data_IF_580130675319
#
_entry.id   IF_580130675319
#
_cell.length_a   1.000
_cell.length_b   1.000
_cell.length_c   1.000
_cell.angle_alpha   90.00
_cell.angle_beta   90.00
_cell.angle_gamma   90.00
#
_symmetry.space_group_name_H-M   'P 1'
#
loop_
_entity.id
_entity.type
_entity.pdbx_description
1 polymer ?
#
# COMPACT_ATOMS: atom_id res chain seq x y z
N UNK A 1 22.97 14.55 -8.89
CA UNK A 1 22.46 13.73 -8.09
C UNK A 1 20.84 14.10 -8.45
N UNK A 2 20.34 13.52 -8.95
CA UNK A 2 18.92 13.11 -9.98
C UNK A 2 17.97 13.62 -8.33
N UNK A 3 18.07 12.78 -7.54
CA UNK A 3 17.02 12.57 -6.62
C UNK A 3 17.05 13.88 -5.79
N UNK A 4 18.33 14.64 -5.54
CA UNK A 4 18.39 16.27 -4.38
C UNK A 4 17.96 17.13 -5.64
N UNK A 5 17.72 16.89 -6.66
CA UNK A 5 17.00 17.72 -7.83
C UNK A 5 15.45 17.69 -7.56
N UNK A 6 15.00 16.63 -7.73
CA UNK A 6 13.67 16.25 -6.80
C UNK A 6 13.11 16.95 -5.79
N UNK A 7 13.64 16.80 -4.96
CA UNK A 7 13.50 17.55 -3.39
C UNK A 7 13.93 19.02 -3.54
N UNK A 8 14.73 19.58 -3.96
CA UNK A 8 14.75 21.00 -4.55
C UNK A 8 13.95 21.58 -5.54
N UNK A 9 13.13 20.47 -6.31
CA UNK A 9 11.98 21.09 -7.03
C UNK A 9 11.05 21.24 -6.42
N UNK A 10 10.48 20.01 -5.72
CA UNK A 10 9.40 20.32 -4.32
C UNK A 10 9.18 21.18 -3.59
N UNK A 11 10.74 22.00 -3.54
CA UNK A 11 10.73 22.89 -2.50
C UNK A 11 10.67 24.50 -3.11
N UNK A 12 10.90 24.29 -4.27
CA UNK A 12 10.82 25.31 -5.20
C UNK A 12 9.36 25.81 -6.33
N UNK A 13 8.52 24.78 -5.92
CA UNK A 13 7.25 25.09 -6.74
C UNK A 13 6.09 26.10 -6.00
N UNK A 14 5.73 26.59 -7.21
CA UNK A 14 5.30 28.41 -6.62
C UNK A 14 3.12 27.25 -6.74
N UNK A 15 3.01 26.22 -7.07
CA UNK A 15 1.86 25.46 -6.95
C UNK A 15 1.22 24.51 -6.18
N UNK A 16 0.72 24.10 -6.41
CA UNK A 16 -0.35 22.62 -5.07
C UNK A 16 -0.11 21.69 -6.18
N UNK A 17 0.98 21.27 -5.22
CA UNK A 17 1.20 19.87 -5.97
C UNK A 17 0.54 18.48 -5.70
N UNK A 18 0.40 17.10 -6.50
CA UNK A 18 0.28 16.28 -5.65
C UNK A 18 0.88 15.29 -4.41
N UNK A 19 0.06 15.20 -3.55
CA UNK A 19 0.68 14.26 -2.27
C UNK A 19 0.94 12.87 -2.53
N UNK A 20 1.66 12.28 -3.21
CA UNK A 20 2.40 11.43 -3.33
C UNK A 20 2.76 9.63 -2.41
N UNK A 21 1.47 8.87 -2.65
CA UNK A 21 1.77 7.73 -1.67
C UNK A 21 2.11 6.52 -2.32
N UNK A 22 3.13 5.86 -1.89
CA UNK A 22 3.48 4.72 -2.51
C UNK A 22 2.26 3.52 -1.37
N UNK A 23 2.64 2.21 -1.81
CA UNK A 23 1.93 0.70 -1.73
C UNK A 23 3.05 -0.48 -2.20
N UNK A 24 3.63 -0.43 -1.81
CA UNK A 24 5.02 -1.53 -1.79
C UNK A 24 4.57 -2.93 -1.68
N UNK A 25 4.95 -4.29 -2.10
CA UNK A 25 4.34 -5.20 -1.02
C UNK A 25 4.51 -6.08 -2.38
N UNK A 26 4.33 -7.72 -2.15
CA UNK A 26 4.40 -8.64 -3.16
C UNK A 26 3.19 -8.61 -3.70
N UNK A 27 2.93 -9.75 -4.53
CA UNK A 27 1.88 -10.19 -5.33
C UNK A 27 1.03 -10.67 -4.16
N UNK A 28 -0.51 -10.08 -4.21
CA UNK A 28 -1.20 -11.13 -3.37
C UNK A 28 -1.07 -10.21 -1.92
N UNK A 29 -0.25 -9.50 -1.73
CA UNK A 29 0.11 -8.57 -0.16
C UNK A 29 -0.96 -8.02 0.40
N UNK A 30 -2.33 -8.01 -0.68
CA UNK A 30 -3.56 -6.78 -0.40
C UNK A 30 -3.26 -5.41 -0.80
N UNK A 31 -2.68 -4.96 -1.73
CA UNK A 31 -2.18 -3.70 -2.05
C UNK A 31 -3.72 -3.02 -2.80
N UNK A 32 -4.29 -3.77 -3.42
CA UNK A 32 -5.24 -2.87 -4.73
C UNK A 32 -6.48 -2.99 -3.85
N UNK A 33 -6.62 -3.88 -2.28
CA UNK A 33 -7.50 -3.96 -1.45
C UNK A 33 -7.51 -2.42 -0.67
N UNK A 34 -6.48 -2.30 -0.30
CA UNK A 34 -5.97 -0.88 0.49
C UNK A 34 -6.36 0.00 -0.32
N UNK A 35 -5.78 0.38 -1.60
CA UNK A 35 -5.62 1.21 -2.78
C UNK A 35 -7.11 1.89 -3.03
N UNK A 36 -8.03 0.49 -3.22
CA UNK A 36 -9.47 0.57 -3.48
C UNK A 36 -10.58 2.01 -2.58
N UNK A 37 -10.33 1.02 -1.49
CA UNK A 37 -10.98 2.11 0.07
C UNK A 37 -10.24 3.24 -0.02
N UNK A 38 -9.48 3.84 0.11
CA UNK A 38 -8.78 5.39 -0.11
C UNK A 38 -9.35 5.95 -1.16
N UNK A 39 -9.45 5.63 -2.65
CA UNK A 39 -9.92 5.91 -4.05
C UNK A 39 -11.00 6.18 -3.85
N UNK A 40 -12.21 5.26 -3.20
CA UNK A 40 -13.46 5.40 -3.34
C UNK A 40 -13.90 6.42 -1.69
N UNK A 41 -12.82 6.55 -0.57
CA UNK A 41 -13.31 7.62 0.48
C UNK A 41 -13.07 9.17 -0.22
N UNK A 42 -12.26 8.91 -0.92
CA UNK A 42 -11.28 10.69 -1.53
C UNK A 42 -12.44 11.01 -2.51
N UNK A 43 -12.65 10.02 -3.17
CA UNK A 43 -13.36 10.36 -5.03
C UNK A 43 -12.49 10.05 -6.13
N UNK A 44 -12.72 9.48 -6.93
CA UNK A 44 -12.21 9.20 -8.09
C UNK A 44 -11.56 11.00 -9.04
N UNK A 45 -12.46 11.77 -8.79
CA UNK A 45 -12.04 13.15 -9.40
C UNK A 45 -10.64 13.72 -8.47
N UNK A 46 -10.60 13.31 -7.66
CA UNK A 46 -9.52 13.56 -6.49
C UNK A 46 -8.14 12.63 -6.69
N UNK A 47 -8.31 11.54 -6.53
CA UNK A 47 -7.40 10.32 -7.20
C UNK A 47 -6.76 9.69 -8.41
N UNK A 48 -5.53 9.58 -8.32
CA UNK A 48 -4.85 9.23 -9.61
C UNK A 48 -4.60 7.75 -8.62
N UNK A 49 -4.57 6.64 -9.17
CA UNK A 49 -3.99 5.18 -9.00
C UNK A 49 -3.00 4.87 -10.44
N UNK A 50 -1.95 4.64 -9.90
CA UNK A 50 -0.96 4.33 -10.65
C UNK A 50 -0.27 2.94 -10.44
N UNK A 51 -0.63 1.80 -10.95
CA UNK A 51 0.17 0.24 -10.37
C UNK A 51 1.47 0.37 -11.69
N UNK A 52 2.49 -0.21 -10.89
CA UNK A 52 3.87 0.16 -11.10
C UNK A 52 4.07 -1.22 -12.08
N UNK A 53 3.19 -2.37 -11.98
CA UNK A 53 3.61 -3.78 -12.82
C UNK A 53 3.16 -3.49 -13.75
N UNK A 54 2.76 -2.22 -14.32
CA UNK A 54 2.39 -1.36 -15.70
C UNK A 54 3.64 -1.53 -15.96
N UNK A 55 4.75 -1.53 -15.83
CA UNK A 55 6.30 -0.73 -16.31
C UNK A 55 7.01 -2.42 -16.68
N UNK A 56 6.49 -3.77 -16.85
CA UNK A 56 6.67 -4.95 -16.82
C UNK A 56 7.47 -4.87 -18.49
N UNK A 57 8.78 -4.83 -18.97
CA UNK A 57 9.34 -4.56 -20.36
C UNK A 57 8.97 -5.89 -21.01
N UNK A 58 8.29 -7.31 -20.81
CA UNK A 58 7.91 -8.20 -21.23
C UNK A 58 6.74 -8.71 -21.05
N UNK A 59 6.24 -8.96 -22.15
CA UNK A 59 4.74 -10.04 -21.51
C UNK A 59 4.63 -10.98 -21.17
N UNK A 60 3.70 -11.86 -20.28
CA UNK A 60 3.35 -12.98 -19.64
C UNK A 60 4.70 -14.38 -20.76
N UNK A 61 3.81 -14.22 -22.00
CA UNK A 61 5.15 -15.25 -23.10
C UNK A 61 6.20 -15.00 -23.30
N UNK A 62 6.93 -13.90 -23.20
CA UNK A 62 8.18 -13.69 -23.53
C UNK A 62 9.01 -13.47 -22.42
N UNK A 63 8.51 -13.56 -20.82
CA UNK A 63 8.88 -13.32 -20.20
C UNK A 63 9.92 -15.20 -19.61
N UNK A 64 8.77 -16.12 -20.06
CA UNK A 64 9.02 -17.61 -20.12
C UNK A 64 10.75 -18.02 -19.89
N UNK A 65 11.07 -17.39 -21.44
CA UNK A 65 12.31 -17.75 -21.64
C UNK A 65 13.32 -16.49 -21.24
N UNK A 66 13.16 -15.70 -20.42
CA UNK A 66 14.32 -15.04 -19.53
C UNK A 66 14.96 -15.56 -17.99
N UNK A 67 15.65 -15.60 -17.69
CA UNK A 67 16.48 -15.64 -16.95
C UNK A 67 16.05 -15.33 -15.28
N UNK A 68 14.98 -14.55 -15.59
CA UNK A 68 14.13 -13.63 -14.54
C UNK A 68 12.94 -13.76 -13.93
N UNK A 69 12.19 -13.30 -13.40
CA UNK A 69 10.93 -12.81 -13.11
C UNK A 69 10.26 -11.77 -13.48
N UNK A 70 8.74 -11.66 -13.25
CA UNK A 70 8.57 -10.34 -12.88
C UNK A 70 9.13 -9.57 -11.94
N UNK A 71 9.89 -9.95 -10.91
CA UNK A 71 9.96 -9.39 -9.48
C UNK A 71 11.47 -8.40 -9.95
N UNK A 72 12.25 -9.01 -11.01
CA UNK A 72 13.47 -8.25 -11.37
C UNK A 72 13.79 -7.31 -11.81
N UNK A 73 14.54 -5.88 -11.47
CA UNK A 73 14.76 -4.88 -11.76
C UNK A 73 14.84 -5.06 -13.29
N UNK A 74 15.66 -5.78 -14.03
CA UNK A 74 15.79 -5.82 -14.91
C UNK A 74 14.80 -6.29 -16.64
N UNK A 75 13.46 -7.20 -15.18
CA UNK A 75 12.30 -7.21 -16.38
C UNK A 75 11.23 -5.90 -16.20
N UNK A 76 11.49 -4.78 -15.73
CA UNK A 76 10.57 -4.05 -15.43
C UNK A 76 11.68 -2.81 -16.27
N UNK A 77 10.94 -1.59 -17.00
CA UNK A 77 11.86 -0.53 -17.05
C UNK A 77 11.44 0.54 -15.73
N UNK A 78 12.53 0.52 -15.13
CA UNK A 78 12.28 1.12 -13.58
C UNK A 78 13.23 2.80 -14.32
N UNK A 79 14.20 2.65 -15.07
CA UNK A 79 14.39 4.41 -15.91
C UNK A 79 12.98 4.71 -16.19
N UNK A 80 12.13 4.28 -17.02
CA UNK A 80 10.92 4.59 -17.29
C UNK A 80 9.79 5.37 -15.94
N UNK A 81 9.78 3.93 -14.76
CA UNK A 81 8.73 4.33 -14.03
C UNK A 81 9.52 5.40 -13.22
N UNK A 82 10.64 5.47 -13.00
CA UNK A 82 11.42 6.29 -12.33
C UNK A 82 11.27 8.38 -12.95
N UNK A 83 11.17 8.31 -14.18
CA UNK A 83 11.00 9.55 -14.83
C UNK A 83 9.25 9.87 -14.59
N UNK A 84 8.32 8.88 -14.65
CA UNK A 84 7.09 8.86 -14.35
C UNK A 84 6.73 9.71 -12.91
N UNK A 85 7.10 8.65 -12.20
CA UNK A 85 7.25 9.22 -10.91
C UNK A 85 7.60 10.63 -10.34
N UNK A 86 8.62 11.25 -11.31
CA UNK A 86 9.10 12.24 -11.05
C UNK A 86 8.11 13.41 -10.94
N UNK A 87 7.22 13.05 -13.10
CA UNK A 87 6.28 14.18 -13.62
C UNK A 87 5.66 13.72 -12.88
N UNK A 88 4.84 12.91 -12.36
CA UNK A 88 3.48 13.00 -11.29
C UNK A 88 3.31 13.37 -9.77
N UNK A 89 4.89 13.83 -9.34
CA UNK A 89 5.24 14.57 -8.54
C UNK A 89 5.25 16.06 -7.91
N UNK A 90 5.78 16.35 -9.78
CA UNK A 90 5.71 17.81 -10.22
C UNK A 90 4.45 17.93 -10.25
N UNK A 91 3.12 17.09 -10.84
CA UNK A 91 1.94 17.45 -11.38
C UNK A 91 2.06 17.81 -12.65
N UNK A 92 2.91 16.71 -13.28
CA UNK A 92 3.06 16.60 -14.78
C UNK A 92 2.25 15.50 -15.33
N UNK A 93 1.22 15.17 -16.27
CA UNK A 93 1.14 14.26 -17.21
C UNK A 93 2.18 13.16 -17.37
N UNK A 94 1.95 11.84 -17.45
CA UNK A 94 2.38 10.96 -18.43
C UNK A 94 1.78 9.90 -19.32
N UNK A 95 2.43 9.35 -19.98
CA UNK A 95 2.18 7.89 -21.32
C UNK A 95 1.91 7.29 -20.47
N UNK A 96 1.28 6.41 -19.85
CA UNK A 96 1.91 5.12 -18.92
C UNK A 96 1.99 4.19 -19.90
N UNK A 97 2.48 2.80 -19.99
CA UNK A 97 2.27 2.05 -20.37
C UNK A 97 0.96 0.92 -19.54
N UNK A 98 0.48 -0.10 -19.88
CA UNK A 98 -0.15 -0.65 -19.09
C UNK A 98 -0.37 -1.99 -19.53
N UNK A 99 -0.11 -2.82 -18.42
CA UNK A 99 -0.06 -4.45 -18.40
C UNK A 99 -1.69 -4.67 -18.11
N UNK A 100 -1.93 -5.79 -19.17
CA UNK A 100 -3.11 -6.23 -18.40
C UNK A 100 -3.09 -7.91 -18.22
N UNK A 101 -3.48 -7.80 -16.44
CA UNK A 101 -3.20 -9.17 -15.66
C UNK A 101 -4.10 -10.29 -16.28
N UNK A 102 -5.37 -9.92 -16.64
CA UNK A 102 -6.24 -11.06 -17.16
C UNK A 102 -5.44 -11.98 -18.29
N UNK A 103 -5.04 -11.13 -19.67
CA UNK A 103 -4.51 -12.32 -20.57
C UNK A 103 -2.92 -12.21 -20.76
N UNK A 104 -2.59 -11.14 -19.95
CA UNK A 104 -1.01 -10.98 -19.42
C UNK A 104 -0.02 -10.67 -20.42
N UNK A 105 -0.68 -9.44 -21.45
CA UNK A 105 -0.27 -8.50 -22.04
C UNK A 105 -0.02 -7.26 -22.23
N UNK A 106 0.88 -6.99 -22.33
CA UNK A 106 1.32 -5.34 -22.85
C UNK A 106 0.33 -4.77 -23.72
N UNK A 107 -0.21 -4.10 -23.54
CA UNK A 107 -1.39 -2.72 -24.47
C UNK A 107 -1.39 -1.77 -24.53
N UNK A 108 -2.44 -0.98 -25.28
CA UNK A 108 -1.82 0.53 -25.78
C UNK A 108 -2.13 1.48 -24.56
N UNK A 109 -0.74 2.56 -24.07
CA UNK A 109 -0.48 3.12 -22.80
C UNK A 109 -1.47 4.27 -22.88
N UNK A 110 -2.17 4.66 -21.87
CA UNK A 110 -3.24 5.51 -21.26
C UNK A 110 -1.85 6.61 -20.86
N UNK A 111 -2.65 8.04 -21.43
CA UNK A 111 -2.61 9.67 -20.35
C UNK A 111 -2.81 9.51 -18.94
N UNK A 112 -2.05 10.03 -18.49
CA UNK A 112 -2.72 9.84 -16.50
C UNK A 112 -2.15 10.71 -16.49
N UNK A 113 -2.91 11.70 -16.04
CA UNK A 113 -3.02 12.98 -15.51
C UNK A 113 -2.73 13.39 -14.01
N UNK A 114 -1.93 13.80 -13.30
CA UNK A 114 -2.66 13.48 -11.66
C UNK A 114 -3.18 14.72 -10.71
N UNK A 115 -3.80 14.25 -10.10
CA UNK A 115 -4.87 15.00 -9.20
C UNK A 115 -3.93 15.24 -7.76
N UNK A 116 -5.20 15.78 -7.22
CA UNK A 116 -4.91 16.35 -5.96
C UNK A 116 -3.81 14.78 -4.82
N UNK A 117 -3.98 13.83 -4.93
CA UNK A 117 -3.43 12.67 -4.24
C UNK A 117 -3.34 11.78 -5.94
N UNK A 118 -1.71 11.19 -5.54
CA UNK A 118 -1.55 9.87 -6.60
C UNK A 118 -1.14 8.76 -5.63
N UNK A 119 -1.58 7.82 -5.43
CA UNK A 119 -1.38 6.51 -4.85
C UNK A 119 -0.67 5.59 -6.18
N UNK A 120 0.45 5.23 -6.15
CA UNK A 120 1.32 4.10 -6.69
C UNK A 120 1.57 2.81 -5.73
N UNK A 121 1.00 1.79 -6.33
CA UNK A 121 1.07 0.60 -5.64
C UNK A 121 1.78 -0.54 -6.94
N UNK A 122 2.00 -1.24 -6.52
CA UNK A 122 3.04 -2.52 -7.08
C UNK A 122 4.45 -3.21 -6.28
N UNK A 123 4.94 -3.74 -6.99
CA UNK A 123 6.24 -4.83 -6.80
C UNK A 123 7.20 -3.98 -6.52
N UNK A 124 7.82 -2.99 -7.00
CA UNK A 124 8.78 -2.06 -7.23
C UNK A 124 8.75 -0.36 -6.73
N UNK A 125 7.65 0.28 -6.54
CA UNK A 125 7.46 1.48 -6.13
C UNK A 125 9.25 1.86 -5.47
N UNK A 126 9.79 1.80 -4.09
CA UNK A 126 10.07 1.64 -3.50
C UNK A 126 11.78 1.34 -3.74
N UNK A 127 11.45 0.73 -5.28
CA UNK A 127 13.34 0.13 -5.45
C UNK A 127 14.35 0.84 -5.60
N UNK A 128 14.50 1.89 -5.75
CA UNK A 128 15.35 3.10 -6.13
C UNK A 128 15.44 4.04 -5.30
N UNK A 129 16.47 4.47 -4.99
CA UNK A 129 16.45 6.10 -4.40
C UNK A 129 15.77 7.15 -5.22
N UNK A 130 15.94 7.59 -6.19
CA UNK A 130 15.20 8.47 -7.07
C UNK A 130 13.33 8.40 -6.86
N UNK A 131 13.02 6.79 -7.13
CA UNK A 131 11.71 6.78 -6.90
C UNK A 131 11.17 6.72 -5.47
N UNK A 132 12.16 6.80 -4.73
CA UNK A 132 12.02 7.05 -3.13
C UNK A 132 11.65 8.65 -2.89
N UNK A 133 12.47 8.93 -3.47
CA UNK A 133 12.44 10.42 -3.22
C UNK A 133 11.12 11.31 -3.75
N UNK A 134 10.44 10.59 -4.54
CA UNK A 134 9.00 11.21 -5.05
C UNK A 134 7.52 11.08 -4.10
N UNK A 135 7.94 10.26 -3.22
CA UNK A 135 6.84 10.26 -2.37
C UNK A 135 7.11 11.22 -1.45
N UNK A 136 5.73 11.33 -0.34
CA UNK A 136 5.16 12.27 1.08
C UNK A 136 5.16 11.08 1.75
N UNK A 137 4.38 9.74 1.50
CA UNK A 137 4.04 8.42 2.27
C UNK A 137 4.47 7.34 1.65
N UNK A 138 5.06 6.71 2.67
CA UNK A 138 5.75 5.31 1.64
C UNK A 138 5.16 4.38 2.81
N UNK A 139 4.54 3.79 2.18
CA UNK A 139 3.32 1.57 2.78
C UNK A 139 4.11 0.98 2.20
N UNK A 140 4.44 -0.35 3.04
CA UNK A 140 4.78 -1.35 2.96
C UNK A 140 4.05 -2.44 3.52
N UNK A 141 3.40 -3.41 2.57
CA UNK A 141 2.27 -4.44 2.95
C UNK A 141 3.27 -5.70 3.47
N UNK A 142 3.34 -6.06 4.44
CA UNK A 142 3.76 -6.98 4.95
C UNK A 142 3.19 -8.42 5.79
N UNK A 143 2.15 -9.17 4.80
CA UNK A 143 1.46 -10.43 5.34
C UNK A 143 2.34 -11.64 5.70
N UNK A 144 2.19 -12.45 6.42
CA UNK A 144 2.71 -13.57 6.80
C UNK A 144 2.85 -14.52 5.74
N UNK A 145 3.84 -14.79 4.83
CA UNK A 145 4.21 -15.63 3.50
C UNK A 145 3.05 -16.90 3.19
N UNK A 146 2.90 -17.57 4.28
CA UNK A 146 1.85 -18.30 3.90
C UNK A 146 0.87 -18.27 4.09
N UNK A 147 0.04 -16.93 4.17
CA UNK A 147 -1.40 -15.99 4.42
C UNK A 147 -1.43 -16.04 2.92
N UNK A 148 -0.15 -15.07 2.50
CA UNK A 148 -0.38 -14.34 1.16
C UNK A 148 -0.21 -15.44 0.36
N UNK A 149 0.58 -16.27 0.10
CA UNK A 149 0.43 -17.79 -0.77
C UNK A 149 -0.98 -18.39 -1.05
N UNK A 150 -1.14 -18.19 0.34
CA UNK A 150 -2.68 -18.79 0.26
C UNK A 150 -3.99 -17.98 -0.34
N UNK A 151 -3.66 -16.28 -0.09
CA UNK A 151 -4.39 -15.39 -0.93
C UNK A 151 -3.96 -15.75 -2.55
N UNK A 152 -2.78 -15.51 -2.82
CA UNK A 152 -2.35 -15.84 -4.17
C UNK A 152 -2.95 -17.17 -5.00
N UNK A 153 -3.30 -18.22 -4.54
CA UNK A 153 -3.72 -19.75 -4.67
C UNK A 153 -5.08 -19.36 -4.90
N UNK A 154 -6.00 -19.22 -3.71
CA UNK A 154 -7.16 -18.80 -4.18
C UNK A 154 -7.68 -17.65 -5.11
N UNK A 155 -7.15 -16.66 -4.90
CA UNK A 155 -7.01 -15.31 -6.06
C UNK A 155 -6.70 -16.26 -7.69
N UNK A 156 -5.79 -16.62 -8.03
CA UNK A 156 -5.11 -17.20 -9.44
C UNK A 156 -5.64 -17.95 -9.75
N UNK A 157 -6.49 -19.49 -8.76
CA UNK A 157 -7.70 -20.39 -9.32
C UNK A 157 -8.73 -19.83 -9.61
N UNK A 158 -9.53 -19.04 -8.77
CA UNK A 158 -11.16 -18.79 -8.70
C UNK A 158 -10.70 -17.27 -9.85
N UNK A 159 -10.07 -16.58 -10.18
CA UNK A 159 -10.16 -15.45 -10.79
C UNK A 159 -9.86 -15.74 -12.49
N UNK A 160 -8.72 -16.12 -12.43
CA UNK A 160 -7.47 -16.64 -13.47
C UNK A 160 -7.46 -17.78 -14.29
N UNK A 161 -8.46 -19.09 -13.70
CA UNK A 161 -7.94 -19.96 -14.16
C UNK A 161 -6.83 -21.45 -13.76
N UNK A 162 -6.04 -20.53 -13.32
CA UNK A 162 -4.44 -21.38 -13.07
C UNK A 162 -5.07 -22.42 -11.90
N UNK A 163 -4.07 -23.78 -12.45
CA UNK A 163 -3.97 -25.03 -11.85
C UNK A 163 -3.64 -24.41 -9.89
N UNK A 164 -3.76 -24.79 -9.06
CA UNK A 164 -3.23 -24.94 -8.01
C UNK A 164 -1.41 -25.19 -7.96
N UNK A 165 -1.46 -26.08 -8.51
CA UNK A 165 0.34 -26.56 -8.90
C UNK A 165 1.04 -25.35 -9.21
N UNK A 166 -0.04 -25.06 -10.40
CA UNK A 166 1.10 -23.59 -11.70
C UNK A 166 1.26 -23.01 -10.45
N UNK A 167 0.74 -22.48 -9.50
CA UNK A 167 1.10 -21.08 -8.83
C UNK A 167 1.57 -21.34 -7.64
N UNK A 168 1.39 -22.26 -7.13
CA UNK A 168 3.03 -23.23 -6.24
C UNK A 168 4.22 -23.12 -6.76
N UNK A 169 4.33 -23.48 -8.32
CA UNK A 169 5.85 -23.39 -8.66
C UNK A 169 6.35 -22.36 -9.46
N UNK A 170 5.28 -21.69 -9.74
CA UNK A 170 5.90 -19.92 -9.82
C UNK A 170 5.64 -19.43 -8.39
N UNK A 171 5.34 -19.80 -7.34
CA UNK A 171 5.61 -18.83 -6.02
C UNK A 171 7.64 -19.10 -5.66
N UNK A 172 7.45 -20.63 -5.85
CA UNK A 172 8.52 -21.24 -5.77
C UNK A 172 9.76 -20.30 -6.35
N UNK A 173 9.36 -20.87 -7.50
CA UNK A 173 10.19 -19.84 -8.57
C UNK A 173 10.64 -18.44 -8.48
N UNK A 174 9.32 -17.18 -7.89
CA UNK A 174 9.95 -16.13 -7.40
C UNK A 174 10.23 -15.80 -6.01
N UNK A 175 10.74 -16.97 -5.49
CA UNK A 175 11.00 -16.57 -3.92
C UNK A 175 12.50 -15.62 -4.12
N UNK A 176 13.52 -16.28 -4.53
CA UNK A 176 14.84 -16.11 -4.29
C UNK A 176 15.16 -14.24 -4.92
N UNK A 177 13.97 -14.01 -6.02
CA UNK A 177 14.11 -12.55 -6.20
C UNK A 177 12.81 -11.88 -5.64
N UNK A 178 12.02 -12.50 -5.02
CA UNK A 178 11.18 -11.57 -3.61
C UNK A 178 12.20 -11.50 -2.49
N UNK A 179 12.90 -12.10 -2.26
CA UNK A 179 14.36 -11.96 -1.36
C UNK A 179 15.23 -10.88 -1.49
N UNK A 180 15.50 -10.80 -2.70
CA UNK A 180 16.41 -9.97 -3.16
C UNK A 180 16.18 -8.57 -3.57
N UNK A 181 14.85 -8.41 -4.18
CA UNK A 181 14.06 -6.86 -4.50
C UNK A 181 13.30 -6.80 -4.21
N UNK A 182 11.70 -7.62 -3.35
CA UNK A 182 10.71 -6.86 -2.71
C UNK A 182 10.69 -6.70 -1.34
N UNK A 183 10.99 -7.93 -0.82
CA UNK A 183 11.47 -7.36 1.06
C UNK A 183 12.22 -6.37 1.15
N UNK A 184 13.05 -6.48 0.58
CA UNK A 184 14.37 -5.48 1.41
C UNK A 184 13.70 -4.14 1.20
N UNK A 185 12.51 -3.54 0.57
CA UNK A 185 11.86 -2.62 0.07
C UNK A 185 11.36 -2.05 1.69
N UNK A 186 10.65 -3.12 2.65
CA UNK A 186 10.42 -2.94 3.59
C UNK A 186 10.86 -2.16 4.71
N UNK A 187 12.33 -1.65 4.52
CA UNK A 187 13.06 -0.99 5.27
C UNK A 187 13.03 0.90 4.96
N UNK A 188 12.20 1.11 4.16
CA UNK A 188 12.06 2.19 3.06
C UNK A 188 10.76 2.96 3.40
N UNK A 189 9.84 2.05 3.98
CA UNK A 189 8.55 2.54 4.55
C UNK A 189 8.48 3.14 5.40
N UNK A 190 7.74 4.42 5.92
CA UNK A 190 7.16 4.87 7.06
C UNK A 190 6.20 4.61 7.80
N UNK A 191 5.21 3.57 6.63
CA UNK A 191 4.34 2.66 7.52
C UNK A 191 4.62 1.26 7.40
N UNK A 192 4.86 0.25 7.71
CA UNK A 192 4.38 -1.60 7.74
C UNK A 192 3.33 -1.61 8.38
N UNK A 193 2.41 -2.45 7.10
CA UNK A 193 1.16 -2.82 7.84
C UNK A 193 1.29 -4.31 7.40
N UNK A 194 0.60 -4.96 8.79
CA UNK A 194 0.85 -6.89 8.64
C UNK A 194 -1.09 -7.03 8.51
N UNK A 195 -1.41 -7.77 8.48
CA UNK A 195 -2.87 -8.03 8.68
C UNK A 195 -2.15 -9.53 8.99
N UNK A 196 -2.73 -10.27 9.57
CA UNK A 196 -2.30 -11.81 10.16
C UNK A 196 -3.43 -12.01 11.47
N UNK A 197 -3.48 -13.02 11.57
CA UNK A 197 -3.77 -14.17 13.14
C UNK A 197 -3.06 -12.94 14.00
N UNK A 198 -3.17 -13.44 15.44
CA UNK A 198 -2.93 -12.83 16.02
C UNK A 198 -1.54 -14.02 16.92
N UNK A 199 -0.48 -14.15 16.88
CA UNK A 199 0.49 -15.25 16.86
C UNK A 199 0.46 -16.04 18.09
N UNK A 200 -0.15 -15.47 19.21
CA UNK A 200 -0.33 -16.70 20.57
C UNK A 200 -1.29 -16.70 21.08
N UNK A 201 -2.26 -16.75 19.67
CA UNK A 201 -3.93 -16.94 20.27
C UNK A 201 -4.33 -18.29 19.05
N UNK A 202 -4.95 -19.15 20.01
CA UNK A 202 -5.22 -20.24 18.60
C UNK A 202 -6.94 -19.69 18.47
N UNK A 203 -7.16 -19.34 17.32
CA UNK A 203 -8.41 -18.47 16.92
C UNK A 203 -9.03 -19.80 15.93
N UNK A 204 -10.44 -19.59 15.77
CA UNK A 204 -10.94 -20.37 14.93
C UNK A 204 -10.95 -20.34 13.69
N UNK A 205 -10.77 -20.43 12.41
CA UNK A 205 -10.67 -20.37 11.10
C UNK A 205 -11.17 -18.96 10.70
N UNK A 206 -12.39 -19.39 11.08
CA UNK A 206 -13.49 -17.91 10.81
C UNK A 206 -13.02 -16.42 11.33
N UNK A 207 -12.40 -16.79 12.02
CA UNK A 207 -11.90 -15.17 12.59
C UNK A 207 -11.36 -14.20 11.97
N UNK A 208 -11.80 -13.14 12.16
CA UNK A 208 -11.00 -12.10 10.83
C UNK A 208 -9.52 -11.46 11.40
N UNK A 209 -8.94 -11.53 10.68
CA UNK A 209 -7.36 -10.99 10.91
C UNK A 209 -7.28 -9.83 11.36
N UNK A 210 -6.49 -9.66 12.37
CA UNK A 210 -5.94 -8.30 12.96
C UNK A 210 -5.14 -7.78 12.20
N UNK A 211 -5.00 -6.52 12.09
CA UNK A 211 -3.59 -5.41 11.79
C UNK A 211 -2.22 -5.19 12.58
N UNK A 212 -1.46 -5.11 12.61
CA UNK A 212 -0.44 -4.41 13.05
C UNK A 212 0.19 -3.82 11.83
N UNK A 213 0.30 -2.02 12.76
CA UNK A 213 0.99 -1.04 11.86
C UNK A 213 2.13 -0.40 12.74
N UNK A 214 3.15 -0.64 11.84
CA UNK A 214 4.54 -0.45 12.59
C UNK A 214 5.51 1.58 11.95
N UNK A 215 4.37 2.12 12.82
CA UNK A 215 4.30 3.48 12.40
C UNK A 215 5.95 4.18 12.60
N UNK A 216 6.57 4.36 11.75
CA UNK A 216 8.51 4.80 12.24
C UNK A 216 8.48 6.42 12.60
N UNK A 217 8.82 6.69 12.94
CA UNK A 217 9.42 8.45 13.24
C UNK A 217 10.08 8.77 12.16
N UNK A 218 9.91 8.35 10.96
CA UNK A 218 10.11 9.54 9.43
C UNK A 218 9.28 10.53 8.49
N UNK A 219 7.99 10.27 9.39
CA UNK A 219 7.48 11.00 9.27
C UNK A 219 6.31 11.28 10.42
N UNK A 220 4.88 12.50 10.66
CA UNK A 220 4.45 13.04 11.69
C UNK A 220 3.38 11.71 11.84
N UNK A 221 3.19 10.99 12.68
CA UNK A 221 2.31 10.36 13.01
C UNK A 221 0.90 10.87 13.94
N UNK A 222 -0.61 10.13 13.32
CA UNK A 222 -1.57 10.53 14.46
C UNK A 222 -1.66 10.59 15.79
N UNK A 223 -1.74 11.36 16.80
CA UNK A 223 -2.13 11.42 18.06
C UNK A 223 -2.99 10.79 18.70
N UNK A 224 -2.57 9.58 19.19
CA UNK A 224 -3.71 8.45 19.09
C UNK A 224 -4.11 8.55 20.73
N UNK A 225 -3.32 9.08 21.56
CA UNK A 225 -3.45 8.80 23.08
C UNK A 225 -4.94 9.10 23.14
N UNK A 226 -5.86 10.16 22.80
CA UNK A 226 -7.04 10.36 23.42
C UNK A 226 -7.99 9.16 22.53
N UNK A 227 -7.52 8.31 21.54
CA UNK A 227 -8.28 6.95 20.86
C UNK A 227 -8.05 5.65 21.93
N UNK A 228 -6.81 6.10 22.96
CA UNK A 228 -6.12 4.13 23.44
C UNK A 228 -6.53 4.55 25.03
N UNK A 229 -6.24 5.74 25.67
CA UNK A 229 -6.52 5.98 27.28
C UNK A 229 -8.19 5.97 27.77
N UNK A 230 -9.17 5.65 26.81
CA UNK A 230 -10.26 5.13 27.14
C UNK A 230 -10.05 3.48 27.39
N UNK A 231 -10.14 2.84 28.39
CA UNK A 231 -9.72 2.05 29.13
C UNK A 231 -11.69 0.95 28.38
N UNK A 232 -11.80 1.23 28.09
CA UNK A 232 -13.21 0.25 27.36
C UNK A 232 -12.78 -0.11 26.23
N UNK A 233 -11.63 0.55 25.04
CA UNK A 233 -11.19 0.19 23.75
C UNK A 233 -10.27 -0.92 23.41
N UNK A 234 -10.73 -1.81 23.74
CA UNK A 234 -10.36 -3.41 23.45
C UNK A 234 -9.70 -3.63 21.85
N UNK A 235 -10.68 -2.37 21.32
CA UNK A 235 -10.60 -2.69 19.65
C UNK A 235 -8.93 -2.17 19.10
N UNK A 236 -7.78 -1.65 19.57
CA UNK A 236 -6.50 -1.33 18.74
C UNK A 236 -5.83 -1.01 20.67
N UNK A 237 -4.43 -1.24 20.64
CA UNK A 237 -3.58 -0.78 21.93
C UNK A 237 -2.44 -0.42 20.69
N UNK A 238 -1.19 0.54 21.47
CA UNK A 238 -0.17 1.03 20.79
C UNK A 238 1.59 0.02 21.96
N UNK A 239 1.99 -0.47 21.24
CA UNK A 239 3.08 -0.47 22.23
C UNK A 239 4.56 0.01 21.57
N UNK A 240 5.32 0.11 22.23
CA UNK A 240 6.69 0.50 21.97
C UNK A 240 7.50 -0.45 21.60
N UNK A 241 7.81 -0.77 19.92
CA UNK A 241 8.39 -2.35 19.66
C UNK A 241 9.36 -1.29 19.02
N UNK A 242 10.93 -2.67 18.43
CA UNK A 242 11.91 -2.67 17.89
C UNK A 242 11.27 -3.35 16.46
N UNK A 243 11.63 -2.47 15.54
CA UNK A 243 11.18 -3.23 14.31
C UNK A 243 12.06 -4.31 13.71
N UNK A 244 12.29 -4.98 12.55
CA UNK A 244 13.34 -6.06 12.23
C UNK A 244 14.66 -5.40 11.93
N UNK A 245 14.49 -3.98 11.54
CA UNK A 245 16.12 -3.03 11.23
C UNK A 245 16.27 -2.63 13.18
N UNK A 246 15.89 -2.60 13.66
CA UNK A 246 16.36 -2.40 15.49
C UNK A 246 16.23 -1.26 15.26
N UNK A 247 14.79 -0.06 14.66
CA UNK A 247 14.42 0.73 15.15
C UNK A 247 13.89 1.19 15.98
N UNK A 248 13.44 2.38 16.84
CA UNK A 248 12.47 2.41 17.30
C UNK A 248 11.30 2.42 16.70
N UNK A 249 9.54 1.93 16.62
CA UNK A 249 8.74 2.43 16.23
C UNK A 249 7.70 1.80 16.79
N UNK A 250 6.04 3.13 17.20
CA UNK A 250 5.18 2.93 17.22
C UNK A 250 4.37 1.57 16.83
N UNK A 251 4.15 0.58 17.44
CA UNK A 251 3.68 -0.74 16.73
C UNK A 251 1.78 -0.40 17.54
N UNK A 252 1.23 0.01 16.35
CA UNK A 252 -0.29 0.20 16.69
C UNK A 252 -1.39 -1.23 16.00
N UNK A 253 -1.70 -1.85 17.10
CA UNK A 253 -2.27 -3.47 16.61
C UNK A 253 -3.78 -2.66 17.08
N UNK A 254 -4.49 -3.77 15.55
CA UNK A 254 -6.04 -3.37 15.47
C UNK A 254 -6.39 -4.40 15.79
N UNK A 255 -7.70 -5.23 16.16
CA UNK A 255 -7.85 -6.26 16.65
C UNK A 255 -9.27 -6.59 15.69
N UNK A 256 -8.81 -8.15 15.36
CA UNK A 256 -9.99 -8.23 14.26
C UNK A 256 -11.62 -8.98 14.57
N UNK A 257 -11.08 -9.11 15.70
CA UNK A 257 -12.18 -9.78 17.00
C UNK A 257 -13.04 -8.90 17.74
N UNK A 258 -13.22 -8.07 18.16
CA UNK A 258 -13.55 -6.88 18.17
C UNK A 258 -15.19 -6.56 18.13
N UNK A 259 -16.00 -6.96 19.08
CA UNK A 259 -17.16 -6.43 18.67
C UNK A 259 -17.38 -4.98 17.13
N UNK A 260 -18.29 -4.43 16.77
CA UNK A 260 -18.79 -4.05 15.70
C UNK A 260 -18.61 -2.33 16.44
N UNK A 261 -19.59 -2.66 17.21
CA UNK A 261 -19.83 -1.65 18.39
C UNK A 261 -18.38 -0.90 18.68
N UNK A 262 -17.69 -1.91 19.20
CA UNK A 262 -16.30 -1.09 19.64
C UNK A 262 -15.43 -0.85 18.74
N UNK A 263 -15.55 -1.28 17.46
CA UNK A 263 -14.66 -1.08 16.39
C UNK A 263 -15.28 0.65 15.99
N UNK A 264 -16.43 0.86 15.92
CA UNK A 264 -17.07 1.56 15.20
C UNK A 264 -17.01 3.15 16.16
N UNK A 265 -16.69 2.96 17.60
CA UNK A 265 -16.39 4.23 18.43
C UNK A 265 -14.79 4.88 17.84
N UNK A 266 -13.78 3.36 17.62
CA UNK A 266 -12.39 3.87 17.05
C UNK A 266 -12.68 4.55 16.05
N UNK A 267 -13.23 3.60 15.12
CA UNK A 267 -13.24 4.29 13.60
C UNK A 267 -14.02 5.91 13.66
N UNK A 268 -14.88 6.35 14.42
CA UNK A 268 -15.69 7.26 14.38
C UNK A 268 -14.15 8.85 15.61
N UNK A 269 -13.56 8.05 16.36
CA UNK A 269 -12.97 8.77 16.87
C UNK A 269 -11.29 9.63 16.01
N UNK A 270 -11.10 8.35 15.30
CA UNK A 270 -10.07 8.66 14.29
C UNK A 270 -10.53 9.50 13.36
N UNK A 271 -11.98 9.41 12.66
CA UNK A 271 -12.39 10.05 11.55
C UNK A 271 -12.90 11.85 12.21
N UNK A 272 -12.99 11.76 13.42
CA UNK A 272 -13.72 13.06 13.59
C UNK A 272 -12.36 14.36 14.01
N UNK A 273 -10.95 13.42 14.44
CA UNK A 273 -9.85 13.86 14.12
C UNK A 273 -9.14 14.32 12.43
N UNK A 274 -10.27 14.39 11.82
CA UNK A 274 -9.64 14.45 10.19
C UNK A 274 -10.02 15.95 10.10
N UNK A 275 -10.78 16.42 10.90
CA UNK A 275 -11.40 17.69 10.59
C UNK A 275 -12.56 17.55 9.34
N UNK A 276 -13.41 16.64 9.03
CA UNK A 276 -13.61 16.44 7.36
C UNK A 276 -15.57 16.15 7.86
N UNK A 277 -15.98 17.57 7.58
CA UNK A 277 -17.70 17.50 7.29
C UNK A 277 -18.57 16.26 7.18
N UNK A 278 -17.67 15.26 6.72
CA UNK A 278 -18.37 14.62 5.97
C UNK A 278 -18.37 13.46 6.59
N UNK A 279 -19.78 12.41 6.96
CA UNK A 279 -19.71 10.92 7.86
C UNK A 279 -18.53 9.88 7.34
N UNK A 280 -18.60 9.42 8.31
CA UNK A 280 -17.69 8.59 7.93
C UNK A 280 -17.68 7.31 6.73
N UNK A 281 -17.10 7.48 5.65
CA UNK A 281 -17.32 6.29 4.51
C UNK A 281 -17.40 5.35 4.51
N UNK A 282 -18.75 4.58 4.42
CA UNK A 282 -19.28 3.20 4.30
C UNK A 282 -18.09 1.94 3.28
N UNK A 283 -17.39 2.73 2.47
CA UNK A 283 -16.23 2.37 1.28
C UNK A 283 -14.94 1.96 2.43
N UNK A 284 -14.87 2.15 3.61
CA UNK A 284 -13.46 1.74 4.35
C UNK A 284 -13.65 0.38 4.73
N UNK A 285 -13.04 -0.42 4.40
CA UNK A 285 -12.45 -1.86 5.05
C UNK A 285 -13.44 -2.87 4.51
N UNK A 286 -13.24 -2.34 2.63
CA UNK A 286 -14.11 -3.53 1.88
C UNK A 286 -13.29 -4.14 1.61
N UNK A 287 -13.84 -5.31 1.50
CA UNK A 287 -13.03 -6.70 0.92
C UNK A 287 -13.40 -6.94 -0.76
N UNK A 288 -12.63 -7.92 -1.35
CA UNK A 288 -13.22 -7.96 -2.75
C UNK A 288 -14.32 -8.64 -2.73
N UNK A 289 -14.78 -9.55 -2.02
CA UNK A 289 -16.02 -10.64 -2.12
C UNK A 289 -17.41 -9.78 -0.91
N UNK A 290 -17.03 -8.14 -0.75
CA UNK A 290 -18.13 -7.15 -0.05
C UNK A 290 -18.12 -7.14 1.01
N UNK A 291 -17.13 -8.42 1.95
CA UNK A 291 -17.24 -8.31 3.28
C UNK A 291 -16.60 -7.37 4.14
N UNK A 292 -17.01 -6.99 5.01
CA UNK A 292 -15.86 -5.76 6.05
C UNK A 292 -15.55 -6.18 6.60
N UNK A 293 -14.42 -5.37 6.89
CA UNK A 293 -12.61 -5.53 7.48
C UNK A 293 -12.44 -4.44 9.04
N UNK A 294 -12.85 -4.06 10.09
CA UNK A 294 -12.53 -2.93 10.97
C UNK A 294 -11.34 -2.82 10.91
N UNK A 295 -10.07 -3.49 11.07
CA UNK A 295 -8.75 -3.72 10.95
C UNK A 295 -8.17 -2.75 9.68
N UNK A 296 -9.31 -3.61 8.19
CA UNK A 296 -8.92 -2.88 7.23
C UNK A 296 -9.25 -1.28 7.24
N UNK A 297 -10.65 -1.13 7.87
CA UNK A 297 -10.92 0.24 7.74
C UNK A 297 -10.05 1.21 8.69
N UNK A 298 -9.86 1.01 9.58
CA UNK A 298 -9.00 1.28 10.68
C UNK A 298 -7.80 2.00 9.93
N UNK A 299 -7.08 0.90 9.03
CA UNK A 299 -5.67 0.99 8.53
C UNK A 299 -6.05 2.16 7.66
N UNK A 300 -6.89 1.97 6.72
CA UNK A 300 -7.31 3.27 5.83
C UNK A 300 -7.48 4.50 6.45
N UNK A 301 -8.41 4.31 7.50
CA UNK A 301 -8.28 5.92 8.07
C UNK A 301 -6.74 6.32 8.72
N UNK A 302 -5.71 5.19 9.18
CA UNK A 302 -4.65 6.11 9.08
C UNK A 302 -4.00 6.40 7.66
N UNK A 303 -3.92 5.68 6.87
CA UNK A 303 -3.60 6.07 5.73
C UNK A 303 -4.10 7.71 4.71
N UNK A 304 -5.44 8.00 5.72
CA UNK A 304 -6.48 8.80 4.88
C UNK A 304 -5.63 9.95 5.71
N UNK A 305 -5.36 9.75 7.24
CA UNK A 305 -4.95 10.68 8.08
C UNK A 305 -3.83 11.74 7.57
N UNK A 306 -2.59 10.53 7.02
CA UNK A 306 -1.07 11.00 6.24
C UNK A 306 -1.64 11.54 5.11
N UNK A 307 -2.57 11.08 4.12
CA UNK A 307 -2.92 12.20 3.02
C UNK A 307 -3.58 13.66 3.29
N UNK A 308 -4.28 13.53 4.36
CA UNK A 308 -4.76 14.89 4.11
C UNK A 308 -4.31 15.65 5.36
N UNK A 309 -3.34 15.46 5.98
CA UNK A 309 -2.39 16.45 6.83
C UNK A 309 -1.56 16.74 5.65
N UNK A 310 -0.78 16.00 4.82
CA UNK A 310 0.35 15.95 3.65
C UNK A 310 -0.13 17.26 2.72
N UNK A 311 -1.89 16.79 2.64
CA UNK A 311 -2.51 17.85 1.68
C UNK A 311 -2.42 19.24 2.19
N UNK A 312 -2.87 19.06 3.11
CA UNK A 312 -2.85 20.02 4.54
C UNK A 312 -1.67 21.33 4.42
N UNK A 313 -0.80 20.85 5.07
CA UNK A 313 1.01 21.24 4.72
C UNK A 313 1.40 21.45 3.66
N UNK A 314 0.73 21.38 2.32
CA UNK A 314 1.81 21.90 1.16
C UNK A 314 0.46 22.88 0.53
N UNK A 315 -0.78 22.87 1.02
CA UNK A 315 -1.44 24.40 1.34
C UNK A 315 -1.44 25.44 1.84
N UNK A 316 -0.85 25.45 3.09
CA UNK A 316 -0.18 26.60 4.62
C UNK A 316 1.19 27.27 3.56
#
# INVERSE_FOLDING_TARGET
>A
MPHRIVHMLRARGSGRRPVMLAIAGDSAAGKTTLTRGLVQCLGEDRMTAVCVDDYHRYDRRERKDKPFTALHPDCNHIDIMEQHLQLLSMGEPILKPVYDHSTGELVRPELVEPRDFVIVEGLLPLHTRLARACFDITVYLDPPESLRHQWKIDRDTNKRGYAPEQVRAELDRREPESAAYIRPQRRWADIVVRFAPVAERTDPPETPLSAELLLRPTIDHPELRGVLDDAEHRAMHLKLHRDTDGRPVDALHVHGYVSPEESQVVKKTIWERLDTPAELPDALGRLADGAGSDPLAITQLILLYHLLEANRAQAA
#
